data_IF_502736231275
#
_entry.id   IF_502736231275
#
_cell.length_a   1.000
_cell.length_b   1.000
_cell.length_c   1.000
_cell.angle_alpha   90.00
_cell.angle_beta   90.00
_cell.angle_gamma   90.00
#
_symmetry.space_group_name_H-M   'P 1'
#
loop_
_entity.id
_entity.type
_entity.pdbx_description
1 polymer ?
#
# COMPACT_ATOMS: atom_id res chain seq x y z
N UNK A 1 9.17 -22.79 -8.83
CA UNK A 1 9.11 -22.38 -7.55
C UNK A 1 10.28 -22.51 -6.53
N UNK A 2 11.02 -21.55 -6.72
CA UNK A 2 11.97 -21.44 -5.23
C UNK A 2 11.62 -21.91 -4.13
N UNK A 3 11.76 -23.26 -4.07
CA UNK A 3 11.16 -24.11 -2.85
C UNK A 3 12.45 -23.47 -1.95
N UNK A 4 12.50 -22.68 -0.74
CA UNK A 4 13.51 -22.91 0.19
C UNK A 4 13.81 -20.90 0.95
N UNK A 5 13.02 -20.12 0.18
CA UNK A 5 13.07 -18.78 0.80
C UNK A 5 11.69 -18.24 0.85
N UNK A 6 11.59 -18.10 3.01
CA UNK A 6 9.77 -17.88 3.07
C UNK A 6 9.90 -16.58 2.25
N UNK A 7 8.47 -17.17 1.55
CA UNK A 7 7.44 -15.73 0.72
C UNK A 7 7.85 -14.68 1.12
N UNK A 8 8.58 -13.66 1.52
CA UNK A 8 8.42 -12.82 2.08
C UNK A 8 7.23 -11.51 1.73
N UNK A 9 6.95 -11.53 0.51
CA UNK A 9 5.73 -10.87 0.15
C UNK A 9 4.26 -10.97 0.68
N UNK A 10 4.48 -12.06 1.09
CA UNK A 10 3.27 -12.83 1.76
C UNK A 10 2.96 -12.36 3.64
N UNK A 11 3.81 -11.71 3.99
CA UNK A 11 4.60 -11.34 5.24
C UNK A 11 3.34 -9.92 5.82
N UNK A 12 2.87 -10.77 7.10
CA UNK A 12 2.14 -9.50 7.79
C UNK A 12 2.64 -8.38 8.13
N UNK A 13 4.42 -8.31 8.53
CA UNK A 13 4.94 -7.50 8.67
C UNK A 13 5.03 -6.09 7.97
N UNK A 14 4.47 -6.14 6.83
CA UNK A 14 3.99 -5.38 5.89
C UNK A 14 3.09 -4.20 5.98
N UNK A 15 2.43 -4.58 6.99
CA UNK A 15 1.30 -3.76 7.97
C UNK A 15 1.84 -2.64 8.45
N UNK A 16 3.10 -2.35 9.07
CA UNK A 16 3.83 -1.78 10.07
C UNK A 16 3.93 -0.29 8.66
N UNK A 17 4.24 -1.10 7.81
CA UNK A 17 4.37 -0.13 6.43
C UNK A 17 3.38 0.87 5.75
N UNK A 18 2.39 0.17 5.74
CA UNK A 18 0.56 0.70 5.21
C UNK A 18 0.71 2.64 5.55
N UNK A 19 1.05 2.70 6.51
CA UNK A 19 0.80 4.45 7.23
C UNK A 19 1.93 5.03 6.45
N UNK A 20 3.26 4.89 5.77
CA UNK A 20 4.44 4.92 5.35
C UNK A 20 3.42 5.31 3.98
N UNK A 21 3.34 4.38 3.49
CA UNK A 21 2.97 3.83 1.77
C UNK A 21 2.20 5.11 1.21
N UNK A 22 0.90 5.41 2.42
CA UNK A 22 -0.16 6.20 2.60
C UNK A 22 -0.08 7.62 2.33
N UNK A 23 0.72 7.76 3.21
CA UNK A 23 1.07 9.14 3.19
C UNK A 23 2.25 9.85 1.93
N UNK A 24 3.12 8.90 1.65
CA UNK A 24 3.98 9.03 0.57
C UNK A 24 2.90 9.62 -0.81
N UNK A 25 1.91 8.45 -1.36
CA UNK A 25 0.89 8.68 -1.91
C UNK A 25 -0.12 10.42 -1.66
N UNK A 26 -0.58 10.17 -0.59
CA UNK A 26 -1.39 11.81 -0.63
C UNK A 26 0.02 12.93 -0.52
N UNK A 27 1.18 12.80 -0.60
CA UNK A 27 2.42 13.66 -0.59
C UNK A 27 2.34 14.38 -1.80
N UNK A 28 1.38 13.37 -2.84
CA UNK A 28 1.74 14.04 -4.41
C UNK A 28 -0.03 14.75 -4.48
N UNK A 29 -0.01 15.76 -4.87
CA UNK A 29 -0.68 16.45 -4.73
C UNK A 29 -2.06 16.29 -5.63
N UNK A 30 -1.97 15.82 -6.56
CA UNK A 30 -3.13 15.19 -7.44
C UNK A 30 -3.75 14.34 -7.03
N UNK A 31 -2.88 13.19 -6.48
CA UNK A 31 -3.53 11.83 -5.41
C UNK A 31 -4.38 12.29 -4.25
N UNK A 32 -3.61 13.68 -3.50
CA UNK A 32 -4.10 14.09 -2.16
C UNK A 32 -5.36 14.90 -2.69
N UNK A 33 -5.86 15.53 -4.01
CA UNK A 33 -6.74 16.45 -4.02
C UNK A 33 -7.97 15.03 -4.28
N UNK A 34 -7.38 14.01 -5.11
CA UNK A 34 -8.59 13.37 -5.75
C UNK A 34 -9.00 12.17 -4.59
N UNK A 35 -8.28 12.13 -3.52
CA UNK A 35 -8.51 11.71 -2.02
C UNK A 35 -9.37 12.81 -1.61
N UNK A 36 -8.98 13.48 -1.14
CA UNK A 36 -10.08 14.42 -0.38
C UNK A 36 -11.14 14.57 -0.92
N UNK A 37 -11.27 15.15 -2.12
CA UNK A 37 -12.57 15.31 -3.21
C UNK A 37 -13.50 13.72 -2.98
N UNK A 38 -13.31 12.12 -2.94
CA UNK A 38 -14.01 11.67 -3.63
C UNK A 38 -14.31 10.29 -2.20
N UNK A 39 -13.28 10.67 -1.34
CA UNK A 39 -13.46 9.55 -0.48
C UNK A 39 -13.49 10.23 1.38
N UNK A 40 -14.49 8.69 1.67
CA UNK A 40 -15.03 8.88 2.73
C UNK A 40 -13.77 8.14 3.67
N UNK A 41 -12.68 8.97 3.05
CA UNK A 41 -11.13 8.03 3.15
C UNK A 41 -11.06 7.92 5.09
N UNK A 42 -11.39 9.50 6.26
CA UNK A 42 -10.37 9.47 7.43
C UNK A 42 -11.81 8.58 7.88
N UNK A 43 -13.31 8.16 7.36
CA UNK A 43 -14.54 7.83 7.89
C UNK A 43 -14.17 6.19 8.22
N UNK A 44 -12.98 5.79 7.20
CA UNK A 44 -12.89 4.11 6.67
C UNK A 44 -11.86 3.55 6.60
N UNK A 45 -10.75 3.95 7.84
CA UNK A 45 -9.65 3.94 6.95
C UNK A 45 -9.48 2.26 6.97
N UNK A 46 -9.54 1.50 7.76
CA UNK A 46 -9.98 -0.19 7.77
C UNK A 46 -10.30 -0.15 6.89
N UNK A 47 -11.16 0.01 6.07
CA UNK A 47 -11.76 -0.82 5.13
C UNK A 47 -11.07 -0.26 3.66
N UNK A 48 -10.72 0.78 3.74
CA UNK A 48 -9.64 1.21 2.57
C UNK A 48 -8.44 0.19 2.42
N UNK A 49 -7.51 0.22 3.56
CA UNK A 49 -6.47 -0.30 3.86
C UNK A 49 -6.48 -2.20 3.44
N UNK A 50 -7.64 -2.61 4.07
CA UNK A 50 -8.38 -4.16 3.67
C UNK A 50 -8.56 -3.87 1.58
N UNK A 51 -8.91 -3.10 1.56
CA UNK A 51 -9.20 -2.91 -0.36
C UNK A 51 -8.08 -2.76 -0.80
N UNK A 52 -7.20 -1.83 -0.84
CA UNK A 52 -5.58 -2.16 -1.12
C UNK A 52 -4.96 -3.34 -1.03
N UNK A 53 -4.73 -3.78 0.12
CA UNK A 53 -4.12 -5.06 0.46
C UNK A 53 -4.66 -6.10 -0.04
N UNK A 54 -6.23 -6.39 -0.27
CA UNK A 54 -6.92 -6.85 -0.86
C UNK A 54 -6.51 -7.56 -2.44
N UNK A 55 -6.82 -5.97 -2.88
CA UNK A 55 -6.18 -5.55 -4.40
C UNK A 55 -4.45 -6.46 -4.66
N UNK A 56 -3.54 -5.94 -3.62
CA UNK A 56 -2.05 -5.80 -4.06
C UNK A 56 -1.94 -8.03 -3.93
N UNK A 57 -2.88 -8.58 -2.56
CA UNK A 57 -2.39 -9.94 -2.32
C UNK A 57 -3.35 -10.86 -3.57
N UNK A 58 -5.15 -10.26 -4.22
CA UNK A 58 -5.41 -10.83 -5.41
C UNK A 58 -4.21 -11.40 -6.44
N UNK A 59 -3.80 -9.62 -7.03
CA UNK A 59 -2.84 -9.64 -8.03
C UNK A 59 -1.81 -10.68 -7.78
N UNK A 60 -0.99 -10.59 -6.52
CA UNK A 60 0.23 -11.49 -6.73
C UNK A 60 0.17 -12.77 -6.21
N UNK A 61 -1.14 -13.30 -5.24
CA UNK A 61 -1.56 -14.56 -4.88
C UNK A 61 -2.67 -15.32 -5.39
N UNK A 62 -3.39 -14.93 -5.82
CA UNK A 62 -5.32 -14.79 -6.32
C UNK A 62 -5.22 -15.99 -7.32
N UNK A 63 -6.04 -16.54 -7.65
CA UNK A 63 -6.20 -16.67 -8.83
C UNK A 63 -6.36 -15.86 -9.85
N UNK A 64 -6.57 -16.41 -11.48
CA UNK A 64 -7.15 -15.55 -12.53
C UNK A 64 -8.35 -14.59 -12.42
N UNK A 65 -9.48 -15.36 -11.56
CA UNK A 65 -10.56 -14.67 -11.08
C UNK A 65 -10.31 -14.07 -10.32
N UNK A 66 -9.88 -14.12 -9.50
CA UNK A 66 -9.72 -13.36 -7.85
C UNK A 66 -8.84 -12.26 -8.22
N UNK A 67 -7.68 -12.18 -9.44
CA UNK A 67 -7.18 -11.16 -10.10
C UNK A 67 -8.05 -10.13 -10.95
N UNK A 68 -8.87 -10.75 -11.78
CA UNK A 68 -10.27 -10.22 -12.79
C UNK A 68 -11.10 -9.46 -11.48
N UNK A 69 -11.50 -9.74 -10.71
CA UNK A 69 -12.71 -9.83 -9.44
C UNK A 69 -11.95 -8.15 -9.13
N UNK A 70 -10.36 -8.13 -8.46
CA UNK A 70 -9.88 -7.05 -7.66
C UNK A 70 -10.06 -6.22 -8.63
N UNK A 71 -8.96 -6.45 -9.75
CA UNK A 71 -9.07 -5.49 -10.83
C UNK A 71 -10.74 -4.36 -11.31
N UNK A 72 -11.65 -5.54 -10.95
CA UNK A 72 -13.08 -4.63 -11.95
C UNK A 72 -13.67 -4.11 -10.39
N UNK A 73 -12.93 -4.24 -9.34
CA UNK A 73 -13.60 -3.67 -8.19
C UNK A 73 -12.93 -2.23 -8.08
N UNK A 74 -11.54 -2.44 -8.17
CA UNK A 74 -10.57 -0.80 -7.96
C UNK A 74 -10.89 0.19 -8.99
N UNK A 75 -11.57 -0.72 -10.39
CA UNK A 75 -11.55 0.15 -11.63
C UNK A 75 -12.90 0.55 -11.28
N UNK A 76 -14.11 0.00 -10.85
CA UNK A 76 -15.33 0.92 -10.45
C UNK A 76 -14.97 2.02 -9.22
N UNK A 77 -14.20 1.58 -8.31
CA UNK A 77 -14.36 2.62 -7.59
C UNK A 77 -13.60 4.08 -7.77
N UNK A 78 -12.66 3.55 -9.11
CA UNK A 78 -11.96 4.78 -10.00
C UNK A 78 -12.40 5.35 -10.99
N UNK A 79 -13.57 5.13 -11.36
CA UNK A 79 -13.87 5.52 -12.21
C UNK A 79 -14.48 6.96 -12.19
N UNK A 80 -15.04 7.66 -10.85
CA UNK A 80 -15.37 8.80 -9.78
C UNK A 80 -14.53 9.65 -10.18
N UNK A 81 -13.50 9.03 -9.77
CA UNK A 81 -11.93 9.81 -9.58
C UNK A 81 -11.52 10.71 -10.59
N UNK A 82 -11.76 11.60 -11.00
CA UNK A 82 -11.39 12.58 -12.09
C UNK A 82 -12.40 14.27 -11.68
N UNK A 83 -11.28 15.34 -12.17
CA UNK A 83 -11.59 16.29 -12.42
C UNK A 83 -10.70 16.73 -13.41
N UNK A 84 -11.01 17.39 -14.39
CA UNK A 84 -11.08 18.25 -15.15
C UNK A 84 -9.74 19.45 -14.06
N UNK A 85 -8.22 20.06 -15.34
CA UNK A 85 -7.71 21.10 -14.74
C UNK A 85 -9.18 22.50 -14.42
N UNK A 86 -9.10 23.34 -14.00
CA UNK A 86 -9.80 24.75 -13.98
C UNK A 86 -9.18 25.58 -12.95
N UNK A 87 -8.51 26.94 -13.51
CA UNK A 87 -8.29 27.34 -12.19
C UNK A 87 -8.41 28.01 -11.18
N UNK A 88 -8.20 27.77 -9.75
CA UNK A 88 -6.78 27.76 -9.71
C UNK A 88 -6.26 25.93 -9.27
N UNK A 89 -6.89 25.01 -9.95
CA UNK A 89 -6.75 23.59 -9.59
C UNK A 89 -6.16 23.15 -10.44
N UNK A 90 -4.75 22.52 -10.70
CA UNK A 90 -4.71 21.53 -12.14
C UNK A 90 -5.14 20.36 -11.92
N UNK A 91 -6.25 20.11 -11.40
CA UNK A 91 -7.43 18.63 -11.94
C UNK A 91 -6.68 17.05 -11.47
N UNK A 92 -7.17 16.34 -11.31
CA UNK A 92 -6.45 14.86 -11.40
C UNK A 92 -7.22 13.67 -11.60
N UNK A 93 -7.03 12.67 -12.11
CA UNK A 93 -7.41 11.69 -12.66
C UNK A 93 -6.74 10.38 -12.26
N UNK A 94 -8.35 9.79 -11.70
CA UNK A 94 -6.98 8.02 -10.66
C UNK A 94 -6.76 7.25 -12.15
N UNK A 95 -6.91 7.50 -12.89
CA UNK A 95 -6.32 6.66 -14.68
C UNK A 95 -5.36 7.64 -15.37
N UNK A 96 -5.06 8.43 -14.59
CA UNK A 96 -3.30 9.17 -15.07
C UNK A 96 -2.11 8.10 -14.70
N UNK A 97 -1.51 7.43 -15.82
CA UNK A 97 -0.43 6.68 -15.51
C UNK A 97 0.86 6.41 -14.70
N UNK A 98 0.99 8.30 -14.42
CA UNK A 98 2.05 8.37 -14.23
C UNK A 98 1.58 8.66 -12.21
N UNK A 99 0.62 9.17 -12.38
CA UNK A 99 0.03 8.93 -10.85
C UNK A 99 -0.13 7.54 -10.56
N UNK A 100 -0.61 5.94 -11.19
CA UNK A 100 -0.54 5.05 -10.85
C UNK A 100 0.48 4.24 -10.58
N UNK A 101 1.75 5.13 -11.57
CA UNK A 101 2.92 4.83 -11.08
C UNK A 101 3.32 5.21 -9.91
N UNK A 102 3.57 6.11 -9.57
CA UNK A 102 3.76 6.94 -8.10
C UNK A 102 3.21 5.88 -7.54
N UNK A 103 1.56 5.64 -7.31
CA UNK A 103 1.21 4.60 -6.41
C UNK A 103 1.68 3.23 -6.43
N UNK A 104 2.30 2.71 -7.57
CA UNK A 104 2.73 1.20 -7.61
C UNK A 104 4.79 1.33 -6.70
N UNK A 105 4.98 1.96 -7.08
CA UNK A 105 6.20 2.63 -6.52
C UNK A 105 6.60 3.05 -5.00
N UNK A 106 5.63 3.39 -4.20
CA UNK A 106 5.74 3.66 -3.26
C UNK A 106 5.21 2.31 -2.45
N UNK A 107 3.98 1.61 -2.94
CA UNK A 107 3.68 -0.13 -2.05
C UNK A 107 5.14 -0.60 -2.17
N UNK A 108 6.09 -0.67 -3.54
CA UNK A 108 7.15 -1.88 -3.61
C UNK A 108 8.28 -0.92 -2.67
N UNK A 109 8.60 0.09 -2.83
CA UNK A 109 9.73 0.48 -1.76
C UNK A 109 9.31 0.75 -0.50
N UNK A 110 8.14 1.18 -0.21
CA UNK A 110 7.57 0.67 1.19
C UNK A 110 7.75 -0.78 1.36
N UNK A 111 7.23 -2.07 0.96
CA UNK A 111 7.81 -3.22 1.20
C UNK A 111 9.01 -3.44 1.37
N UNK A 112 10.17 -2.95 0.56
CA UNK A 112 11.48 -3.91 0.14
C UNK A 112 12.10 -2.95 1.41
N UNK A 113 11.48 -1.56 1.79
CA UNK A 113 12.41 -1.20 3.32
C UNK A 113 11.89 -2.29 4.62
N UNK A 114 10.61 -2.11 4.52
CA UNK A 114 10.26 -3.03 5.62
C UNK A 114 10.71 -4.45 5.74
N UNK A 115 10.83 -4.96 4.85
CA UNK A 115 11.48 -6.72 4.58
C UNK A 115 12.94 -6.23 5.32
N UNK A 116 13.57 -5.66 4.65
CA UNK A 116 14.84 -5.52 4.08
C UNK A 116 15.57 -4.84 6.43
N UNK A 117 14.84 -3.89 6.92
CA UNK A 117 14.37 -4.12 7.91
C UNK A 117 14.47 -5.26 8.89
N UNK A 118 13.50 -6.42 8.44
CA UNK A 118 13.08 -7.69 9.43
C UNK A 118 14.57 -8.46 9.24
N UNK A 119 14.79 -8.83 7.66
CA UNK A 119 15.89 -9.68 7.08
C UNK A 119 17.49 -9.09 6.74
N UNK A 120 17.50 -8.01 6.49
CA UNK A 120 19.04 -7.59 6.38
C UNK A 120 18.36 -7.47 4.68
N UNK A 121 19.55 -7.12 3.98
CA UNK A 121 19.56 -6.87 2.66
C UNK A 121 19.18 -8.12 1.96
N UNK A 122 18.28 -7.93 0.69
CA UNK A 122 17.87 -9.03 0.00
C UNK A 122 18.98 -9.58 -1.03
N UNK A 123 19.23 -10.43 -1.25
CA UNK A 123 19.90 -11.21 -2.84
C UNK A 123 19.18 -10.92 -3.85
N UNK A 124 20.12 -10.36 -4.80
CA UNK A 124 19.66 -9.85 -6.23
C UNK A 124 18.48 -10.92 -6.80
N UNK A 125 18.39 -11.96 -6.68
CA UNK A 125 17.64 -12.92 -7.14
C UNK A 125 16.19 -12.62 -6.80
N UNK A 126 16.00 -12.61 -4.80
CA UNK A 126 14.94 -12.26 -4.33
C UNK A 126 14.36 -11.03 -4.56
N UNK A 127 15.78 -10.05 -4.36
CA UNK A 127 15.05 -8.39 -4.77
C UNK A 127 14.41 -8.34 -6.42
N UNK A 128 14.66 -8.88 -7.51
CA UNK A 128 14.28 -8.81 -8.77
C UNK A 128 12.72 -9.41 -8.75
N UNK A 129 12.76 -10.69 -8.01
CA UNK A 129 11.58 -11.30 -8.05
C UNK A 129 10.45 -10.40 -7.19
N UNK A 130 10.49 -9.95 -6.46
CA UNK A 130 10.05 -8.69 -6.02
C UNK A 130 9.43 -7.52 -6.58
N UNK A 131 10.55 -7.23 -7.16
CA UNK A 131 10.73 -6.01 -7.89
C UNK A 131 9.57 -6.74 -9.49
N UNK A 132 10.02 -7.31 -9.99
CA UNK A 132 8.84 -8.16 -11.16
C UNK A 132 7.29 -8.48 -9.95
N UNK A 133 6.80 -8.58 -9.31
CA UNK A 133 5.72 -8.41 -8.72
C UNK A 133 5.05 -7.34 -8.55
N UNK A 134 5.48 -6.15 -7.93
CA UNK A 134 5.28 -5.14 -8.07
C UNK A 134 4.97 -4.13 -9.84
N UNK A 135 6.04 -4.60 -10.55
CA UNK A 135 5.54 -4.51 -12.26
C UNK A 135 3.85 -4.91 -12.68
N UNK A 136 3.84 -6.05 -11.82
CA UNK A 136 2.24 -6.85 -12.36
C UNK A 136 0.96 -5.95 -11.49
N UNK A 137 1.82 -5.60 -10.25
CA UNK A 137 -0.08 -4.71 -9.45
C UNK A 137 -0.12 -3.41 -10.15
N UNK A 138 1.08 -2.69 -10.66
CA UNK A 138 1.11 -1.38 -11.35
C UNK A 138 0.36 -2.08 -12.70
N UNK A 139 0.72 -2.63 -13.29
CA UNK A 139 -0.04 -3.12 -14.74
C UNK A 139 -1.56 -3.33 -14.64
N UNK A 140 -1.38 -3.98 -13.44
CA UNK A 140 -3.20 -4.51 -12.94
C UNK A 140 -4.20 -3.43 -12.64
N UNK A 141 -3.55 -2.06 -12.13
CA UNK A 141 -4.10 -0.92 -12.44
C UNK A 141 -4.28 0.01 -13.24
N UNK A 142 -3.82 -0.43 -14.83
CA UNK A 142 -3.99 -0.11 -15.87
C UNK A 142 -2.62 0.85 -16.28
N UNK A 143 -1.42 0.96 -15.22
CA UNK A 143 -0.57 1.47 -15.55
C UNK A 143 0.33 0.55 -17.26
N UNK A 144 0.73 1.45 -18.08
CA UNK A 144 1.22 0.71 -19.26
C UNK A 144 2.86 -0.13 -18.83
N UNK A 145 2.62 -1.31 -18.96
CA UNK A 145 4.08 -1.99 -18.58
C UNK A 145 5.43 -1.74 -18.54
N UNK A 146 5.74 -0.81 -19.78
CA UNK A 146 6.52 0.03 -20.39
C UNK A 146 7.03 1.18 -19.35
N UNK A 147 6.08 1.74 -18.86
CA UNK A 147 6.25 2.97 -18.25
C UNK A 147 6.56 2.39 -16.63
N UNK A 148 6.74 1.40 -16.38
CA UNK A 148 7.31 0.23 -15.35
C UNK A 148 9.01 0.31 -15.36
N UNK A 149 9.95 1.26 -14.40
CA UNK A 149 11.04 1.37 -14.44
C UNK A 149 11.69 -0.23 -15.18
N UNK A 150 12.31 -0.26 -15.94
CA UNK A 150 13.28 -1.41 -16.67
C UNK A 150 13.65 -1.78 -16.15
N UNK A 151 14.60 -1.68 -14.76
CA UNK A 151 15.35 -2.28 -13.63
C UNK A 151 15.15 -1.44 -12.20
N UNK A 152 15.72 -2.28 -11.28
CA UNK A 152 16.11 -1.63 -10.04
C UNK A 152 16.54 -0.72 -9.74
N UNK A 153 18.00 -0.15 -10.82
CA UNK A 153 18.58 0.96 -10.93
C UNK A 153 18.09 2.27 -11.35
N UNK A 154 16.78 1.75 -12.60
CA UNK A 154 15.93 2.59 -12.95
C UNK A 154 15.14 3.40 -11.99
N UNK A 155 14.39 2.33 -11.55
CA UNK A 155 13.21 2.70 -10.02
C UNK A 155 14.23 3.26 -9.37
N UNK A 156 15.35 3.39 -9.21
CA UNK A 156 15.96 3.96 -7.71
C UNK A 156 16.13 5.07 -7.63
N UNK A 157 16.74 6.05 -9.68
CA UNK A 157 16.25 7.46 -10.24
C UNK A 157 15.29 7.91 -10.10
N UNK A 158 14.39 6.89 -10.70
CA UNK A 158 13.06 7.44 -10.73
C UNK A 158 11.96 7.69 -9.14
N UNK A 159 12.50 6.92 -7.77
CA UNK A 159 12.62 7.51 -6.77
C UNK A 159 12.89 8.45 -6.03
N UNK A 160 14.45 9.03 -6.37
CA UNK A 160 14.93 9.86 -5.65
C UNK A 160 14.74 11.28 -6.44
N UNK A 161 14.49 10.94 -7.87
CA UNK A 161 13.34 12.44 -8.24
C UNK A 161 12.60 12.80 -7.94
N UNK A 162 11.66 11.71 -8.00
CA UNK A 162 10.01 12.29 -7.49
C UNK A 162 10.22 12.37 -5.64
N UNK A 163 10.75 11.66 -4.90
CA UNK A 163 11.01 12.62 -2.89
C UNK A 163 11.97 13.60 -3.36
N UNK A 164 12.51 14.19 -4.35
CA UNK A 164 13.36 15.50 -4.14
C UNK A 164 12.17 16.67 -4.45
N UNK A 165 11.29 16.59 -5.58
CA UNK A 165 10.61 17.12 -5.47
C UNK A 165 8.98 16.87 -4.95
N UNK A 166 8.89 15.84 -3.88
CA UNK A 166 7.54 15.40 -3.20
C UNK A 166 6.82 16.77 -2.12
N UNK A 167 6.20 17.20 -2.35
CA UNK A 167 5.68 18.01 -1.30
C UNK A 167 4.34 17.90 -0.79
N UNK A 168 3.93 17.69 0.38
CA UNK A 168 2.82 17.61 0.72
C UNK A 168 1.99 19.38 0.78
N UNK A 169 0.58 19.05 0.15
CA UNK A 169 -0.03 20.22 -0.23
C UNK A 169 -1.16 19.97 0.83
N UNK A 170 -1.91 20.84 1.08
CA UNK A 170 -2.83 20.98 2.30
C UNK A 170 -3.84 19.68 2.41
N UNK A 171 -4.23 19.88 1.46
CA UNK A 171 -5.48 18.54 1.15
C UNK A 171 -4.93 17.09 1.51
N UNK A 172 -3.81 16.88 0.77
CA UNK A 172 -3.03 15.67 1.48
C UNK A 172 -2.56 15.54 2.62
N UNK A 173 -2.54 16.45 3.47
CA UNK A 173 -1.86 16.95 4.62
C UNK A 173 -2.67 16.98 5.70
N UNK A 174 -3.74 17.10 5.31
CA UNK A 174 -5.59 17.19 6.41
C UNK A 174 -5.62 15.72 6.31
N UNK A 175 -6.06 15.01 4.55
CA UNK A 175 -6.39 13.28 5.19
C UNK A 175 -5.27 12.77 5.66
N UNK A 176 -3.89 12.86 5.26
CA UNK A 176 -3.01 11.94 6.21
C UNK A 176 -3.28 12.23 7.69
N UNK A 177 -3.28 13.64 8.66
CA UNK A 177 -3.43 13.56 9.97
C UNK A 177 -5.01 13.23 10.28
N UNK A 178 -6.12 13.17 9.27
CA UNK A 178 -7.13 12.52 10.10
C UNK A 178 -7.48 10.83 9.84
N UNK A 179 -6.16 10.50 9.13
CA UNK A 179 -5.51 8.93 8.91
C UNK A 179 -4.95 8.67 10.26
N UNK A 180 -4.33 9.91 10.82
CA UNK A 180 -2.69 9.56 11.75
C UNK A 180 -4.19 9.50 13.03
N UNK A 181 -4.93 10.63 12.88
CA UNK A 181 -5.25 11.60 14.85
C UNK A 181 -6.94 10.96 14.66
N UNK A 182 -7.39 9.74 14.23
CA UNK A 182 -9.19 9.24 13.79
C UNK A 182 -9.35 9.86 15.62
N UNK A 183 -10.54 10.51 15.34
CA UNK A 183 -11.86 11.51 16.46
C UNK A 183 -12.37 10.30 16.56
N UNK A 184 -12.98 9.77 15.66
CA UNK A 184 -14.73 8.87 15.88
C UNK A 184 -14.37 7.50 15.61
N UNK A 185 -13.44 6.79 16.22
CA UNK A 185 -13.05 5.72 15.82
C UNK A 185 -13.54 4.93 16.99
N UNK A 186 -13.39 3.24 16.66
CA UNK A 186 -13.85 2.24 17.97
C UNK A 186 -12.30 2.51 18.96
N UNK A 187 -12.65 1.92 20.03
CA UNK A 187 -11.46 2.06 20.85
C UNK A 187 -10.17 1.04 21.10
N UNK A 188 -10.39 -0.08 20.29
CA UNK A 188 -9.29 -1.04 20.24
C UNK A 188 -8.32 0.12 19.07
N UNK A 189 -8.71 0.33 18.06
CA UNK A 189 -8.19 1.32 16.70
C UNK A 189 -7.46 2.51 17.37
N UNK A 190 -8.26 3.12 18.40
CA UNK A 190 -7.16 4.02 18.72
C UNK A 190 -6.08 4.05 19.84
N UNK A 191 -6.30 2.22 20.24
CA UNK A 191 -5.02 1.93 21.04
C UNK A 191 -4.42 1.31 19.93
N UNK A 192 -4.45 1.10 18.76
CA UNK A 192 -3.45 1.09 18.14
C UNK A 192 -2.61 1.89 17.19
N UNK A 193 -3.33 3.16 16.99
CA UNK A 193 -2.83 4.17 16.52
C UNK A 193 -1.80 4.51 16.92
N UNK A 194 -1.69 5.37 17.95
CA UNK A 194 0.17 6.02 18.85
C UNK A 194 1.18 5.06 18.23
N UNK A 195 0.92 3.93 18.49
CA UNK A 195 2.11 3.03 17.22
C UNK A 195 2.22 2.88 15.95
N UNK A 196 1.38 2.65 15.66
CA UNK A 196 1.26 2.95 14.19
C UNK A 196 1.75 4.46 13.67
N UNK A 197 1.40 5.41 14.28
CA UNK A 197 2.07 7.24 13.90
C UNK A 197 3.47 6.83 13.99
N UNK A 198 3.94 5.96 15.34
CA UNK A 198 5.26 6.03 15.61
C UNK A 198 6.24 5.70 14.48
N UNK A 199 5.56 4.29 14.13
CA UNK A 199 6.10 3.42 12.83
C UNK A 199 6.44 4.31 11.84
N UNK A 200 5.03 4.82 11.28
CA UNK A 200 5.07 5.58 10.20
C UNK A 200 6.07 7.23 9.97
N UNK A 201 6.08 7.77 11.09
CA UNK A 201 7.03 8.92 11.10
C UNK A 201 8.23 8.14 11.37
N UNK A 202 8.52 7.35 12.07
CA UNK A 202 10.13 7.28 11.68
C UNK A 202 10.23 6.14 10.24
N UNK A 203 9.65 5.59 9.03
CA UNK A 203 10.09 5.09 8.05
C UNK A 203 9.76 6.28 6.97
N UNK A 204 9.20 7.80 7.77
CA UNK A 204 8.83 8.25 6.36
C UNK A 204 10.13 9.34 6.22
N UNK A 205 10.63 9.87 5.25
CA UNK A 205 11.42 10.71 4.99
C UNK A 205 11.42 12.14 5.86
N UNK A 206 12.30 12.83 6.02
CA UNK A 206 11.99 14.10 7.17
C UNK A 206 11.75 15.61 6.41
N UNK A 207 11.67 15.83 5.48
CA UNK A 207 10.24 16.84 4.92
C UNK A 207 9.15 16.29 5.10
N UNK A 208 8.35 15.36 4.57
CA UNK A 208 7.03 14.89 4.43
C UNK A 208 6.54 14.43 6.11
N UNK A 209 7.39 14.17 6.93
CA UNK A 209 7.65 13.98 8.02
C UNK A 209 7.18 15.86 9.01
N UNK A 210 8.05 16.45 8.43
CA UNK A 210 7.73 18.11 9.00
C UNK A 210 6.15 18.36 8.25
N UNK A 211 6.16 18.07 7.03
CA UNK A 211 4.69 18.22 5.98
C UNK A 211 3.63 18.13 6.83
N UNK A 212 3.74 16.77 7.10
CA UNK A 212 1.93 16.11 8.31
C UNK A 212 2.24 16.44 9.59
N UNK A 213 3.53 17.45 9.82
CA UNK A 213 3.42 18.17 11.12
C UNK A 213 3.89 16.77 12.48
N UNK A 214 4.99 16.16 12.10
CA UNK A 214 5.21 14.62 12.69
C UNK A 214 6.30 15.39 13.48
N UNK A 215 6.29 15.88 14.70
CA UNK A 215 7.46 15.69 15.44
C UNK A 215 8.39 14.54 15.60
N UNK A 216 9.98 14.80 15.08
CA UNK A 216 10.74 13.75 15.72
C UNK A 216 12.01 14.25 15.96
N UNK A 217 12.68 13.76 16.80
CA UNK A 217 13.69 13.81 17.97
C UNK A 217 14.84 12.68 17.73
N UNK A 218 15.95 12.82 18.51
CA UNK A 218 16.80 11.81 18.77
C UNK A 218 16.15 10.44 19.27
N UNK A 219 15.97 11.08 20.65
CA UNK A 219 14.98 10.01 21.39
C UNK A 219 13.85 8.85 20.73
N UNK A 220 13.15 9.55 19.57
CA UNK A 220 12.31 9.36 18.67
C UNK A 220 12.92 8.06 18.25
N UNK A 221 14.51 8.61 17.26
CA UNK A 221 14.69 8.13 16.66
C UNK A 221 15.68 6.54 17.02
N UNK A 222 16.17 6.64 18.22
CA UNK A 222 16.84 5.64 18.85
C UNK A 222 15.47 4.92 19.77
N UNK A 223 14.72 4.61 19.66
CA UNK A 223 13.59 4.24 20.23
C UNK A 223 13.26 3.82 19.31
N UNK A 224 13.04 4.13 17.82
CA UNK A 224 12.70 3.56 16.53
C UNK A 224 13.61 2.53 15.81
N UNK A 225 14.89 2.73 15.96
CA UNK A 225 16.07 1.99 15.63
C UNK A 225 15.85 0.17 16.55
N UNK A 226 15.95 0.43 17.98
CA UNK A 226 15.74 -0.56 18.79
C UNK A 226 14.20 -1.11 18.20
N UNK A 227 12.99 -0.65 18.28
CA UNK A 227 12.09 -1.36 18.14
C UNK A 227 11.88 -2.42 16.85
N UNK A 228 12.81 -1.56 15.54
CA UNK A 228 13.34 -2.96 14.07
C UNK A 228 14.06 -3.34 14.68
N UNK A 229 15.27 -3.87 15.56
CA UNK A 229 15.71 -4.36 16.23
C UNK A 229 15.56 -5.56 16.76
N UNK A 230 14.55 -5.33 17.34
CA UNK A 230 13.51 -6.22 18.53
C UNK A 230 12.81 -7.31 17.25
N UNK A 231 12.16 -6.33 16.20
CA UNK A 231 11.30 -6.78 15.29
C UNK A 231 12.22 -7.95 14.33
N UNK A 232 12.83 -7.44 13.88
CA UNK A 232 14.39 -8.13 13.24
C UNK A 232 14.24 -9.58 14.16
N UNK A 233 14.33 -9.73 15.03
CA UNK A 233 15.11 -10.79 15.89
C UNK A 233 13.23 -11.91 16.62
N UNK A 234 12.32 -10.92 16.60
CA UNK A 234 11.17 -11.63 17.41
C UNK A 234 10.37 -12.19 16.13
N UNK A 235 10.00 -11.49 15.01
CA UNK A 235 9.30 -11.60 14.01
C UNK A 235 9.54 -12.77 13.50
N UNK A 236 10.61 -13.07 12.57
CA UNK A 236 11.04 -14.62 11.80
C UNK A 236 10.78 -15.80 12.78
N UNK A 237 10.83 -15.61 14.22
CA UNK A 237 10.46 -16.92 14.92
C UNK A 237 8.77 -17.16 15.08
N UNK A 238 7.99 -16.05 14.22
CA UNK A 238 6.21 -16.32 14.55
C UNK A 238 6.56 -17.58 13.57
N UNK A 239 5.01 -18.74 13.96
CA UNK A 239 4.97 -19.35 12.89
C UNK A 239 4.13 -18.98 11.66
N UNK A 240 4.49 -19.46 10.63
CA UNK A 240 4.22 -19.03 9.27
C UNK A 240 2.57 -19.01 9.06
N UNK A 241 1.84 -19.27 9.93
CA UNK A 241 0.42 -18.61 9.68
C UNK A 241 -0.12 -17.63 10.51
N UNK A 242 1.02 -17.05 11.51
CA UNK A 242 0.49 -15.87 12.25
C UNK A 242 1.19 -15.11 11.25
N UNK A 243 2.14 -15.48 10.39
CA UNK A 243 2.86 -14.32 9.70
C UNK A 243 2.24 -14.09 8.30
N UNK A 244 1.74 -15.41 7.48
CA UNK A 244 0.79 -15.01 6.69
C UNK A 244 -0.54 -14.88 6.73
N UNK A 245 -1.73 -14.86 7.88
CA UNK A 245 -2.97 -14.62 8.23
C UNK A 245 -3.36 -13.42 7.67
N UNK A 246 -2.86 -12.60 7.29
CA UNK A 246 -3.58 -11.54 6.81
C UNK A 246 -3.80 -11.78 5.29
N UNK A 247 -3.15 -12.33 4.37
CA UNK A 247 -3.00 -12.71 3.09
C UNK A 247 -3.74 -13.59 3.07
N UNK A 248 -3.77 -14.68 3.92
CA UNK A 248 -5.01 -15.72 4.02
C UNK A 248 -6.38 -15.25 3.95
N UNK A 249 -6.68 -14.26 5.07
CA UNK A 249 -8.09 -13.73 5.29
C UNK A 249 -8.26 -12.73 4.05
N UNK A 250 -8.24 -12.18 3.43
CA UNK A 250 -7.70 -11.34 2.09
C UNK A 250 -8.57 -12.24 0.94
N UNK A 251 -7.48 -13.26 0.66
CA UNK A 251 -7.77 -14.18 -0.04
C UNK A 251 -9.32 -15.02 0.31
N UNK A 252 -9.17 -15.57 1.46
CA UNK A 252 -10.65 -16.28 1.81
C UNK A 252 -11.60 -15.63 1.45
N UNK A 253 -11.86 -13.77 1.63
CA UNK A 253 -12.61 -13.09 1.69
C UNK A 253 -13.05 -13.36 0.39
N UNK A 254 -12.26 -12.84 -0.36
CA UNK A 254 -12.20 -12.52 -1.87
C UNK A 254 -13.10 -13.77 -2.97
N UNK A 255 -12.47 -15.32 -2.49
CA UNK A 255 -13.26 -16.40 -2.31
C UNK A 255 -15.02 -16.46 -2.09
N UNK A 256 -15.22 -16.09 -1.01
CA UNK A 256 -16.66 -16.16 -0.14
C UNK A 256 -17.02 -15.18 -1.37
N UNK A 257 -16.81 -14.12 -2.02
CA UNK A 257 -17.58 -13.27 -2.38
C UNK A 257 -17.65 -13.36 -4.00
N UNK A 258 -16.81 -14.31 -4.69
CA UNK A 258 -16.82 -14.47 -5.66
C UNK A 258 -18.03 -15.94 -6.04
N UNK A 259 -17.99 -16.66 -5.19
CA UNK A 259 -19.02 -17.94 -4.73
C UNK A 259 -20.45 -17.15 -4.55
N UNK A 260 -20.52 -16.16 -3.89
CA UNK A 260 -21.88 -15.18 -3.83
C UNK A 260 -22.29 -14.36 -5.19
N UNK A 261 -20.81 -14.42 -5.99
CA UNK A 261 -21.56 -13.42 -7.17
C UNK A 261 -22.56 -14.45 -8.29
N UNK A 262 -24.05 -14.36 -9.17
CA UNK A 262 -24.88 -14.72 -9.33
C UNK A 262 -24.40 -15.57 -10.67
N UNK A 263 -23.10 -14.84 -11.15
CA UNK A 263 -22.62 -15.87 -12.46
C UNK A 263 -22.27 -17.44 -12.14
N UNK A 264 -22.22 -17.54 -10.76
CA UNK A 264 -21.86 -19.29 -10.21
C UNK A 264 -22.80 -19.86 -9.65
N UNK A 265 -24.24 -19.03 -9.30
CA UNK A 265 -25.20 -19.45 -8.95
C UNK A 265 -26.08 -20.54 -10.31
N UNK A 266 -25.62 -19.84 -11.46
CA UNK A 266 -26.35 -20.50 -12.37
C UNK A 266 -26.10 -21.70 -13.37
N UNK A 267 -24.76 -22.04 -13.14
CA UNK A 267 -23.93 -23.34 -13.38
C UNK A 267 -23.71 -24.49 -12.11
N UNK A 268 -24.61 -23.93 -10.72
CA UNK A 268 -25.17 -25.19 -10.08
C UNK A 268 -26.88 -25.22 -10.23
N UNK A 269 -27.40 -25.13 -11.05
CA UNK A 269 -28.81 -25.17 -11.66
C UNK A 269 -29.08 -25.18 -12.66
N UNK A 270 -28.36 -25.98 -13.69
CA UNK A 270 -28.45 -26.93 -14.52
C UNK A 270 -27.59 -28.28 -14.70
N UNK A 271 -28.31 -28.88 -13.92
CA UNK A 271 -28.35 -30.47 -13.60
C UNK A 271 -29.25 -30.94 -12.72
N UNK A 272 -30.54 -31.11 -13.51
CA UNK A 272 -31.99 -31.96 -13.31
C UNK A 272 -32.35 -32.64 -14.28
#
# INVERSE_FOLDING_TARGET
MVQGEADFRAEGILLAGAGRAILLQLANPAIGRGVAAHSTFTQRPVNRLKGTLTYVYGIVYGTEEQAKEVRRRVNHAHVPVRRTAAEPSAGYNAFDPALQLWVAATLYDTALTIVEKIRGPLGDEAADAMYRDYARIGTALQLPPDMWPKDRAAFRRYWDEQLSTLRAEEEGVRVGRGLLFPKHTALWYRAIMPSARFLTAGLLPEQLRKDYGLAWSDRHQHRFDRTWRVLAVAYPMLPLRIRHWFKDYCLAELEKDLRKSPHNMQRQGTSA
#
